data_IF_068673984467
#
_entry.id   IF_068673984467
#
_cell.length_a   1.000
_cell.length_b   1.000
_cell.length_c   1.000
_cell.angle_alpha   90.00
_cell.angle_beta   90.00
_cell.angle_gamma   90.00
#
_symmetry.space_group_name_H-M   'P 1'
#
loop_
_entity.id
_entity.type
_entity.pdbx_description
1 polymer ?
#
# COMPACT_ATOMS: atom_id res chain seq x y z
N UNK A 1 22.51 -11.16 70.16
CA UNK A 1 22.99 -10.52 68.52
C UNK A 1 23.54 -10.91 67.55
N UNK A 2 22.83 -12.47 67.12
CA UNK A 2 23.47 -12.89 65.90
C UNK A 2 22.41 -13.38 64.71
N UNK A 3 20.78 -13.14 65.33
CA UNK A 3 19.93 -13.87 64.66
C UNK A 3 19.30 -12.48 64.14
N UNK A 4 19.27 -11.36 64.12
CA UNK A 4 18.38 -9.94 63.62
C UNK A 4 19.33 -9.49 62.49
N UNK A 5 20.46 -10.17 61.90
CA UNK A 5 21.07 -9.34 61.10
C UNK A 5 20.99 -10.23 59.31
N UNK A 6 20.22 -11.59 59.61
CA UNK A 6 20.01 -12.28 58.68
C UNK A 6 18.73 -11.75 57.90
N UNK A 7 17.54 -10.97 58.52
CA UNK A 7 16.20 -10.47 58.21
C UNK A 7 16.30 -9.25 57.30
N UNK A 8 17.18 -8.51 57.37
CA UNK A 8 17.37 -7.32 56.64
C UNK A 8 18.25 -7.37 55.36
N UNK A 9 18.93 -8.47 55.16
CA UNK A 9 19.52 -8.73 53.96
C UNK A 9 18.73 -9.87 53.05
N UNK A 10 17.39 -10.03 53.17
CA UNK A 10 16.43 -10.69 52.66
C UNK A 10 15.33 -10.02 52.01
N UNK A 11 15.17 -8.42 51.98
CA UNK A 11 14.25 -7.69 52.23
C UNK A 11 14.55 -6.45 50.62
N UNK A 12 16.13 -6.82 50.27
CA UNK A 12 16.11 -6.35 49.72
C UNK A 12 16.32 -6.84 48.14
N UNK A 13 16.26 -8.11 47.93
CA UNK A 13 16.29 -9.09 46.71
C UNK A 13 14.66 -8.75 46.35
N UNK A 14 13.48 -8.58 46.50
CA UNK A 14 12.18 -8.25 46.21
C UNK A 14 12.27 -6.76 45.26
N UNK A 15 12.88 -5.81 45.43
CA UNK A 15 13.14 -5.06 43.67
C UNK A 15 13.77 -5.87 42.82
N UNK A 16 12.13 -6.55 42.83
CA UNK A 16 11.93 -6.88 40.86
C UNK A 16 12.41 -5.90 40.04
N UNK A 17 13.22 -6.01 39.18
CA UNK A 17 13.96 -5.21 38.33
C UNK A 17 12.81 -5.05 37.48
N UNK A 18 11.96 -3.72 37.35
CA UNK A 18 11.08 -3.57 36.51
C UNK A 18 11.86 -3.57 35.21
N UNK A 19 11.78 -4.26 34.35
CA UNK A 19 12.19 -3.59 33.12
C UNK A 19 11.41 -3.03 31.99
N UNK A 20 12.05 -1.47 31.74
CA UNK A 20 11.47 -0.57 31.28
C UNK A 20 10.84 -0.97 29.80
N UNK A 21 10.64 -0.37 28.41
CA UNK A 21 10.81 -0.92 27.56
C UNK A 21 9.20 -0.31 27.02
N UNK A 22 8.94 -0.62 25.57
CA UNK A 22 7.71 -0.62 24.75
C UNK A 22 6.93 -1.54 25.14
N UNK A 23 5.75 -1.88 26.12
CA UNK A 23 4.93 -2.52 26.02
C UNK A 23 3.84 -2.69 25.35
N UNK A 24 3.24 -2.06 24.24
CA UNK A 24 2.80 -2.22 23.10
C UNK A 24 2.86 -3.21 22.52
N UNK A 25 1.68 -4.33 22.43
CA UNK A 25 1.81 -5.48 21.55
C UNK A 25 2.14 -4.77 20.18
N UNK A 26 1.48 -3.57 18.93
CA UNK A 26 1.88 -3.04 17.60
C UNK A 26 2.74 -3.10 17.33
N UNK A 27 3.77 -2.03 18.41
CA UNK A 27 5.06 -1.52 18.43
C UNK A 27 5.58 -2.29 17.69
N UNK A 28 6.70 -1.75 16.53
CA UNK A 28 7.89 -3.06 16.26
C UNK A 28 9.01 -3.36 17.22
N UNK A 29 9.08 -2.34 18.35
CA UNK A 29 9.49 -3.03 19.30
C UNK A 29 9.22 -3.20 20.42
N UNK A 30 8.27 -3.58 20.21
CA UNK A 30 7.27 -4.43 21.99
C UNK A 30 8.43 -5.56 22.58
N UNK A 31 8.18 -5.09 23.66
CA UNK A 31 9.08 -6.09 24.70
C UNK A 31 7.95 -6.73 25.60
N UNK A 32 8.50 -8.34 25.03
CA UNK A 32 7.08 -8.86 25.89
C UNK A 32 7.66 -9.00 27.96
N UNK A 33 9.19 -8.58 28.30
CA UNK A 33 9.19 -8.94 28.98
C UNK A 33 9.32 -7.08 29.80
N UNK A 34 9.20 -5.89 29.47
CA UNK A 34 8.67 -4.50 30.06
C UNK A 34 7.20 -4.80 30.77
N UNK A 35 7.48 -3.99 31.79
CA UNK A 35 6.34 -4.47 32.46
C UNK A 35 6.32 -2.48 32.97
N UNK A 36 6.60 -1.48 32.55
CA UNK A 36 6.81 0.20 32.45
C UNK A 36 6.88 0.03 31.29
N UNK A 37 5.69 1.34 30.61
CA UNK A 37 5.82 1.54 29.74
C UNK A 37 6.71 2.93 29.93
N UNK A 38 8.11 2.78 28.89
CA UNK A 38 8.86 3.81 28.49
C UNK A 38 8.96 4.84 27.70
N UNK A 39 7.95 4.96 26.94
CA UNK A 39 7.21 5.65 25.85
C UNK A 39 8.36 5.39 24.52
N UNK A 40 9.04 4.50 24.62
CA UNK A 40 10.25 3.78 23.39
C UNK A 40 9.30 3.64 22.25
N UNK A 41 7.98 2.96 22.17
CA UNK A 41 7.08 2.06 20.99
C UNK A 41 7.40 3.03 19.73
N UNK A 42 7.99 2.24 19.18
CA UNK A 42 8.38 2.48 17.31
C UNK A 42 7.01 1.72 16.94
N UNK A 43 6.25 3.06 15.96
CA UNK A 43 5.64 2.32 14.96
C UNK A 43 5.69 2.38 13.49
N UNK A 44 5.35 1.88 12.83
CA UNK A 44 5.55 1.82 11.10
C UNK A 44 4.25 3.11 10.82
N UNK A 45 5.07 4.39 10.60
CA UNK A 45 4.22 5.27 10.40
C UNK A 45 4.67 5.69 9.01
N UNK A 46 3.74 5.55 8.12
CA UNK A 46 4.14 5.86 6.30
C UNK A 46 4.54 7.83 6.65
N UNK A 47 5.53 8.04 5.78
CA UNK A 47 6.08 9.39 5.35
C UNK A 47 5.05 10.34 4.35
N UNK A 48 4.93 11.28 4.57
CA UNK A 48 3.79 11.69 4.79
C UNK A 48 4.51 12.01 2.96
N UNK A 49 3.72 12.44 1.89
CA UNK A 49 4.33 12.49 0.47
C UNK A 49 3.59 14.58 0.32
N UNK A 50 4.65 15.34 -0.33
CA UNK A 50 4.53 16.27 -0.73
C UNK A 50 4.16 16.73 -2.24
N UNK A 51 3.31 16.42 -2.42
CA UNK A 51 2.85 16.70 -4.05
C UNK A 51 3.27 17.76 -4.33
N UNK A 52 3.44 18.55 -5.78
CA UNK A 52 3.90 19.74 -5.97
C UNK A 52 2.12 20.05 -7.16
N UNK A 53 1.97 20.42 -6.94
CA UNK A 53 0.89 21.23 -7.45
C UNK A 53 1.51 22.23 -8.91
N UNK A 54 1.00 21.77 -10.03
CA UNK A 54 1.49 23.16 -11.13
C UNK A 54 0.80 24.49 -11.11
N UNK A 55 1.79 25.54 -11.36
CA UNK A 55 1.30 26.76 -11.45
C UNK A 55 -0.13 26.93 -12.25
N UNK A 56 -0.81 26.82 -12.20
CA UNK A 56 -2.58 27.21 -12.75
C UNK A 56 -3.39 26.15 -12.48
N UNK A 57 -3.19 24.91 -11.98
CA UNK A 57 -4.25 23.82 -11.19
C UNK A 57 -5.16 24.09 -9.70
N UNK A 58 -5.56 23.76 -9.86
CA UNK A 58 -6.51 23.72 -8.33
C UNK A 58 -5.31 22.91 -7.64
N UNK A 59 -5.56 22.85 -6.45
CA UNK A 59 -4.94 21.70 -5.14
C UNK A 59 -5.59 20.51 -6.10
N UNK A 60 -4.86 19.45 -5.73
CA UNK A 60 -5.46 18.13 -5.77
C UNK A 60 -6.43 17.64 -4.57
N UNK A 61 -7.96 16.78 -4.78
CA UNK A 61 -8.07 16.26 -3.63
C UNK A 61 -7.66 15.04 -2.72
N UNK A 62 -7.33 14.96 -1.94
CA UNK A 62 -6.66 13.55 -1.30
C UNK A 62 -7.54 12.94 -0.37
N UNK A 63 -7.79 11.98 -0.93
CA UNK A 63 -8.98 11.31 0.11
C UNK A 63 -8.77 11.35 1.91
N UNK A 64 -9.42 11.20 2.77
CA UNK A 64 -9.18 11.37 4.11
C UNK A 64 -8.48 9.69 4.71
N UNK A 65 -9.23 8.91 4.16
CA UNK A 65 -8.95 7.16 3.86
C UNK A 65 -8.05 6.89 3.07
N UNK A 66 -6.89 7.45 2.11
CA UNK A 66 -6.29 7.02 1.29
C UNK A 66 -5.03 8.56 1.06
N UNK A 67 -4.59 8.71 2.23
CA UNK A 67 -4.00 10.08 2.19
C UNK A 67 -2.04 9.65 1.56
N UNK A 68 -1.91 10.56 0.52
CA UNK A 68 -0.48 10.24 -0.07
C UNK A 68 0.78 10.18 0.62
N UNK A 69 1.73 8.68 1.02
CA UNK A 69 2.79 8.46 1.12
C UNK A 69 3.96 8.25 0.70
N UNK A 70 5.21 8.75 1.09
CA UNK A 70 5.91 8.14 0.14
C UNK A 70 6.34 6.94 -0.14
N UNK A 71 5.85 5.66 0.54
CA UNK A 71 6.25 4.58 1.01
C UNK A 71 4.58 3.93 -0.45
N UNK A 72 3.66 4.30 -0.06
CA UNK A 72 2.74 4.26 -0.74
C UNK A 72 2.31 4.55 -2.22
N UNK A 73 2.87 6.19 -2.51
CA UNK A 73 3.55 6.18 -3.86
C UNK A 73 4.64 5.02 -3.91
N UNK A 74 5.58 4.91 -3.83
CA UNK A 74 7.02 3.91 -4.16
C UNK A 74 6.07 2.28 -4.90
N UNK A 75 5.18 2.10 -3.58
CA UNK A 75 4.47 0.73 -3.85
C UNK A 75 3.25 0.78 -4.87
N UNK A 76 2.86 1.90 -5.50
CA UNK A 76 1.79 1.99 -6.20
C UNK A 76 2.57 2.17 -7.80
N UNK A 77 3.83 2.68 -7.64
CA UNK A 77 4.77 2.87 -8.80
C UNK A 77 5.09 1.21 -9.09
N UNK A 78 5.67 0.23 -8.34
CA UNK A 78 5.91 -1.07 -8.13
C UNK A 78 4.72 -1.44 -8.80
N UNK A 79 3.65 -1.74 -8.51
CA UNK A 79 2.62 -2.43 -8.74
C UNK A 79 1.98 -1.86 -9.90
N UNK A 80 2.10 -0.76 -10.30
CA UNK A 80 1.78 -0.21 -12.00
C UNK A 80 2.79 -0.82 -12.65
N UNK A 81 4.42 -1.00 -12.61
CA UNK A 81 4.93 -1.71 -13.23
C UNK A 81 4.83 -3.41 -13.38
N UNK A 82 4.29 -4.26 -12.20
CA UNK A 82 4.69 -5.20 -12.03
C UNK A 82 3.37 -6.11 -12.79
N UNK A 83 3.57 -7.37 -12.98
CA UNK A 83 2.68 -8.13 -13.78
C UNK A 83 2.04 -8.93 -12.88
N UNK A 84 2.69 -8.88 -11.88
CA UNK A 84 1.89 -9.33 -10.95
C UNK A 84 0.20 -9.78 -10.59
N UNK A 85 0.00 -8.42 -10.91
CA UNK A 85 -2.00 -8.19 -10.70
C UNK A 85 -2.46 -9.22 -12.27
N UNK A 86 -1.72 -9.10 -13.01
CA UNK A 86 -2.48 -10.12 -14.25
C UNK A 86 -2.53 -11.57 -14.04
N UNK A 87 -3.14 -12.35 -14.49
CA UNK A 87 -3.71 -13.90 -14.43
C UNK A 87 -2.72 -14.61 -15.28
N UNK A 88 -2.07 -14.13 -15.76
CA UNK A 88 -1.06 -14.90 -16.44
C UNK A 88 0.54 -14.67 -16.51
N UNK A 89 0.29 -13.77 -15.40
CA UNK A 89 2.09 -12.47 -15.87
C UNK A 89 2.34 -11.96 -16.34
N UNK A 90 1.70 -11.61 -17.89
CA UNK A 90 2.39 -10.82 -18.52
C UNK A 90 1.60 -9.54 -18.85
N UNK A 91 0.58 -9.30 -18.20
CA UNK A 91 0.49 -8.44 -18.87
C UNK A 91 0.23 -6.82 -17.22
N UNK A 92 1.00 -5.56 -17.03
CA UNK A 92 0.81 -4.64 -16.11
C UNK A 92 0.22 -3.26 -17.15
N UNK A 93 0.03 -2.32 -15.94
CA UNK A 93 -0.98 -1.42 -16.18
C UNK A 93 -0.25 -0.75 -16.98
N UNK A 94 1.66 -0.45 -17.29
CA UNK A 94 2.02 0.52 -17.98
C UNK A 94 2.23 -0.34 -19.07
N UNK A 95 1.58 -1.46 -19.72
CA UNK A 95 1.61 -2.57 -20.83
C UNK A 95 0.23 -1.32 -21.93
N UNK A 96 -0.24 -0.78 -21.51
CA UNK A 96 -1.40 -0.10 -21.82
C UNK A 96 -1.11 1.75 -21.63
N UNK A 97 -0.79 1.65 -20.69
CA UNK A 97 -0.97 3.09 -19.81
C UNK A 97 0.91 3.18 -20.14
N UNK A 98 1.61 4.08 -21.55
CA UNK A 98 2.60 3.81 -21.73
C UNK A 98 3.23 5.46 -21.59
N UNK A 99 4.35 5.74 -20.84
CA UNK A 99 4.53 6.79 -20.31
C UNK A 99 5.09 7.80 -21.50
N UNK A 100 5.61 7.32 -22.45
CA UNK A 100 6.33 7.44 -23.82
C UNK A 100 5.11 8.39 -24.66
N UNK A 101 3.93 7.81 -24.44
CA UNK A 101 2.41 8.66 -25.22
C UNK A 101 1.84 9.07 -24.03
N UNK A 102 2.47 9.66 -22.81
CA UNK A 102 1.78 10.47 -22.10
C UNK A 102 0.78 9.46 -20.93
N UNK A 103 1.40 8.52 -20.92
CA UNK A 103 0.83 7.33 -20.18
C UNK A 103 -0.97 6.58 -20.79
N UNK A 104 -0.96 7.01 -22.13
CA UNK A 104 -1.61 6.88 -22.85
C UNK A 104 -1.71 5.52 -23.88
N UNK A 105 -2.34 4.40 -24.58
CA UNK A 105 -1.83 3.73 -25.34
C UNK A 105 -1.81 4.56 -26.97
N UNK A 106 -1.10 3.90 -27.68
CA UNK A 106 -0.88 4.07 -29.32
C UNK A 106 -1.74 3.51 -30.18
N UNK A 107 -2.08 2.17 -29.66
CA UNK A 107 -3.15 1.63 -30.88
C UNK A 107 -4.52 2.91 -30.07
N UNK A 108 -5.53 2.05 -31.42
CA UNK A 108 -6.68 2.95 -31.80
C UNK A 108 -7.44 1.80 -30.07
N UNK A 109 -7.11 1.19 -30.59
CA UNK A 109 -7.75 -0.13 -29.32
C UNK A 109 -6.68 -1.04 -28.46
N UNK A 110 -6.96 -0.99 -27.03
CA UNK A 110 -5.90 -1.69 -26.28
C UNK A 110 -5.78 -3.27 -26.91
N UNK A 111 -4.60 -3.57 -26.86
CA UNK A 111 -3.97 -4.72 -26.49
C UNK A 111 -4.09 -5.68 -25.34
N UNK A 112 -5.17 -6.88 -25.18
CA UNK A 112 -4.97 -7.52 -23.95
C UNK A 112 -4.05 -8.52 -23.56
N UNK A 113 -4.16 -9.22 -22.39
CA UNK A 113 -3.27 -10.08 -21.92
C UNK A 113 -2.87 -11.10 -23.16
N UNK A 114 -4.16 -11.83 -23.61
CA UNK A 114 -4.06 -12.71 -24.80
C UNK A 114 -3.69 -12.14 -26.10
N UNK A 115 -3.31 -11.33 -26.57
CA UNK A 115 -3.39 -10.69 -27.52
C UNK A 115 -4.49 -9.97 -28.29
N UNK A 116 -5.78 -10.43 -27.69
CA UNK A 116 -7.04 -10.36 -28.33
C UNK A 116 -7.29 -8.04 -27.95
N UNK A 117 -7.51 -7.50 -29.21
CA UNK A 117 -7.95 -5.97 -28.74
C UNK A 117 -9.46 -5.68 -28.23
N UNK A 118 -9.41 -5.09 -26.82
CA UNK A 118 -10.45 -4.34 -26.77
C UNK A 118 -11.12 -3.87 -27.20
N UNK A 119 -12.39 -2.64 -27.22
CA UNK A 119 -13.55 -1.60 -27.80
C UNK A 119 -12.99 -0.37 -27.49
N UNK A 120 -11.97 -0.35 -26.75
CA UNK A 120 -11.39 1.54 -26.39
C UNK A 120 -9.38 1.25 -26.25
N UNK A 121 -9.64 2.66 -26.30
CA UNK A 121 -8.07 3.11 -26.23
C UNK A 121 -8.07 3.03 -24.56
N UNK A 122 -6.36 2.71 -23.87
CA UNK A 122 -6.43 3.29 -22.35
C UNK A 122 -5.89 4.47 -22.56
N UNK A 123 -7.04 5.62 -22.12
CA UNK A 123 -6.55 7.02 -21.79
C UNK A 123 -5.89 7.46 -21.33
N UNK A 124 -5.27 8.12 -21.67
CA UNK A 124 -4.22 9.29 -20.91
C UNK A 124 -4.52 9.46 -19.43
N UNK A 125 -3.29 8.73 -18.15
CA UNK A 125 -3.73 9.12 -16.96
C UNK A 125 -2.79 10.39 -16.58
N UNK A 126 -2.05 11.25 -17.34
CA UNK A 126 -1.39 11.99 -17.06
C UNK A 126 -2.43 12.67 -16.31
N UNK A 127 -2.33 14.03 -15.00
CA UNK A 127 -2.94 14.24 -14.47
C UNK A 127 -4.38 13.82 -14.21
N UNK A 128 -4.64 12.57 -14.00
CA UNK A 128 -5.85 11.90 -13.50
C UNK A 128 -6.33 12.03 -12.23
N UNK A 129 -5.46 12.49 -11.25
CA UNK A 129 -5.71 13.33 -9.98
C UNK A 129 -6.48 14.35 -9.69
N UNK A 130 -6.93 15.12 -10.95
CA UNK A 130 -7.72 16.33 -11.57
C UNK A 130 -9.12 16.00 -12.14
N UNK A 131 -9.16 14.78 -12.07
CA UNK A 131 -10.37 14.46 -13.24
C UNK A 131 -11.74 14.16 -11.91
N UNK A 132 -12.90 14.39 -12.23
CA UNK A 132 -14.17 14.47 -11.76
C UNK A 132 -14.89 13.11 -11.75
N UNK A 133 -14.30 12.06 -12.83
CA UNK A 133 -14.72 11.69 -13.59
C UNK A 133 -14.38 10.40 -14.39
N UNK A 134 -13.71 9.37 -14.42
CA UNK A 134 -12.95 7.93 -15.23
C UNK A 134 -13.13 7.32 -16.12
N UNK A 135 -12.70 6.62 -17.10
CA UNK A 135 -13.19 6.00 -17.93
C UNK A 135 -13.55 6.78 -19.44
N UNK A 136 -13.54 6.51 -20.51
CA UNK A 136 -14.28 7.03 -21.74
C UNK A 136 -16.15 7.30 -21.24
N UNK A 137 -16.67 6.52 -20.58
CA UNK A 137 -18.16 6.69 -20.60
C UNK A 137 -17.99 7.56 -18.78
N UNK A 138 -17.34 8.31 -18.46
CA UNK A 138 -17.23 8.55 -16.69
C UNK A 138 -18.21 7.53 -15.91
N UNK A 139 -17.91 6.39 -15.94
CA UNK A 139 -18.73 5.42 -14.89
C UNK A 139 -18.61 5.25 -13.59
N UNK A 140 -16.89 5.65 -13.39
CA UNK A 140 -16.18 5.39 -12.05
C UNK A 140 -15.71 7.13 -11.41
N UNK A 141 -15.46 7.09 -10.18
CA UNK A 141 -15.41 8.88 -9.96
C UNK A 141 -14.37 8.44 -8.54
N UNK A 142 -13.04 7.62 -8.97
CA UNK A 142 -11.98 7.37 -7.54
C UNK A 142 -11.08 6.62 -9.00
N UNK A 143 -9.81 6.79 -8.19
CA UNK A 143 -8.99 6.30 -9.01
C UNK A 143 -8.60 5.13 -8.76
N UNK A 144 -9.30 4.60 -7.72
CA UNK A 144 -9.58 3.65 -6.83
C UNK A 144 -10.03 2.57 -7.52
N UNK A 145 -11.76 2.76 -7.77
CA UNK A 145 -12.56 2.27 -8.82
C UNK A 145 -12.06 1.74 -9.89
N UNK A 146 -11.04 3.22 -10.44
CA UNK A 146 -10.29 2.79 -11.74
C UNK A 146 -9.62 2.33 -11.48
N UNK A 147 -8.94 1.77 -10.82
CA UNK A 147 -7.83 0.57 -10.96
C UNK A 147 -8.31 -0.61 -10.86
N UNK A 148 -9.28 -0.82 -9.97
CA UNK A 148 -10.12 -2.32 -9.59
C UNK A 148 -10.26 -2.95 -11.22
N UNK A 149 -11.23 -1.95 -11.92
CA UNK A 149 -11.62 -3.06 -13.38
C UNK A 149 -10.89 -3.71 -14.30
N UNK A 150 -9.80 -2.94 -14.29
CA UNK A 150 -8.70 -3.81 -15.39
C UNK A 150 -8.28 -5.19 -15.07
N UNK A 151 -8.51 -5.00 -13.25
CA UNK A 151 -7.61 -6.80 -13.24
C UNK A 151 -8.49 -7.83 -13.72
N UNK A 152 -9.89 -7.41 -13.32
CA UNK A 152 -10.79 -8.48 -13.90
C UNK A 152 -11.41 -8.59 -15.02
N UNK A 153 -11.27 -7.16 -16.05
CA UNK A 153 -11.01 -7.64 -17.08
C UNK A 153 -10.93 -8.54 -17.98
N UNK A 154 -11.79 -9.82 -18.28
CA UNK A 154 -10.77 -10.72 -19.50
C UNK A 154 -10.38 -10.39 -20.42
N UNK A 155 -10.43 -9.81 -21.31
CA UNK A 155 -10.07 -8.76 -22.22
C UNK A 155 -8.56 -8.39 -21.73
N UNK A 156 -8.63 -7.51 -20.58
CA UNK A 156 -7.41 -6.57 -20.00
C UNK A 156 -6.35 -7.48 -19.44
N UNK A 157 -6.57 -7.66 -18.11
CA UNK A 157 -5.66 -8.56 -17.17
C UNK A 157 -5.87 -10.09 -16.69
N UNK A 158 -7.30 -10.59 -16.89
CA UNK A 158 -7.92 -11.83 -16.77
C UNK A 158 -7.39 -12.46 -15.66
N UNK A 159 -7.68 -11.63 -14.08
CA UNK A 159 -7.32 -12.15 -13.05
C UNK A 159 -8.64 -12.00 -12.16
N UNK A 160 -8.49 -12.14 -10.86
CA UNK A 160 -9.36 -11.88 -9.71
C UNK A 160 -8.93 -11.63 -8.90
N UNK A 161 -9.75 -11.23 -7.74
CA UNK A 161 -9.18 -10.21 -6.78
C UNK A 161 -8.24 -11.25 -5.84
N UNK A 162 -9.57 -12.35 -5.17
CA UNK A 162 -8.83 -13.52 -4.53
C UNK A 162 -7.40 -13.94 -5.11
N UNK A 163 -7.29 -14.48 -5.88
CA UNK A 163 -6.02 -14.99 -6.54
C UNK A 163 -4.65 -13.78 -6.54
N UNK A 164 -4.69 -12.58 -7.03
CA UNK A 164 -3.83 -11.19 -7.10
C UNK A 164 -3.65 -11.60 -5.33
N UNK A 165 -4.75 -11.43 -4.36
CA UNK A 165 -4.02 -11.18 -3.25
C UNK A 165 -3.68 -12.20 -2.62
N UNK A 166 -3.91 -13.55 -3.26
CA UNK A 166 -2.90 -15.14 -3.01
C UNK A 166 -1.58 -14.55 -3.33
N UNK A 167 -1.32 -14.43 -4.22
CA UNK A 167 0.10 -13.74 -4.82
C UNK A 167 0.43 -12.48 -4.10
N UNK A 168 0.28 -11.52 -3.44
CA UNK A 168 0.73 -10.72 -3.29
C UNK A 168 0.81 -10.78 -1.73
N UNK A 169 0.01 -11.70 -1.20
CA UNK A 169 0.61 -12.29 0.74
C UNK A 169 1.45 -13.76 0.48
N UNK A 170 1.43 -14.39 -0.47
CA UNK A 170 2.63 -15.06 -0.42
C UNK A 170 3.79 -14.67 -1.25
N UNK A 171 4.31 -13.52 -1.08
CA UNK A 171 5.25 -12.77 -1.59
C UNK A 171 5.83 -11.56 -0.34
N UNK A 172 6.72 -12.39 0.14
CA UNK A 172 7.21 -11.84 1.56
C UNK A 172 7.86 -9.85 1.40
N UNK A 173 8.37 -9.96 0.20
CA UNK A 173 8.87 -8.12 -0.55
C UNK A 173 7.37 -7.60 -0.26
N UNK A 174 6.67 -8.05 -0.72
CA UNK A 174 4.99 -7.59 -0.71
C UNK A 174 4.61 -7.06 0.57
N UNK A 175 4.60 -8.19 1.10
CA UNK A 175 3.88 -7.95 2.98
C UNK A 175 5.03 -6.80 3.79
N UNK A 176 5.77 -6.92 2.91
CA UNK A 176 6.76 -5.48 4.04
C UNK A 176 6.21 -4.73 3.30
N UNK A 177 6.21 -4.05 2.22
CA UNK A 177 6.28 -3.11 1.67
C UNK A 177 4.65 -2.45 2.06
N UNK A 178 3.48 -3.09 1.46
CA UNK A 178 2.44 -3.15 2.70
C UNK A 178 2.23 -2.56 3.98
N UNK A 179 2.47 -3.03 4.94
CA UNK A 179 3.22 -3.17 5.78
C UNK A 179 3.66 -1.62 5.97
N UNK A 180 4.74 -1.40 5.43
CA UNK A 180 5.80 0.14 5.32
C UNK A 180 4.33 0.95 5.06
N UNK A 181 3.78 0.95 3.78
CA UNK A 181 2.44 1.88 3.30
C UNK A 181 1.23 2.02 4.00
N UNK A 182 0.43 0.93 4.82
CA UNK A 182 -0.42 0.87 5.31
C UNK A 182 -0.60 0.34 6.25
N UNK A 183 0.47 0.03 7.41
CA UNK A 183 0.56 -0.59 8.72
C UNK A 183 -0.41 -1.97 8.64
N UNK A 184 -0.39 -2.75 7.71
CA UNK A 184 -1.74 -4.14 7.67
C UNK A 184 -0.93 -5.37 7.41
N UNK A 185 -0.86 -6.23 7.90
CA UNK A 185 -0.42 -7.59 8.16
C UNK A 185 -1.32 -8.85 6.84
N UNK A 186 -2.07 -7.72 6.22
CA UNK A 186 -2.95 -9.04 5.23
C UNK A 186 -3.06 -7.93 4.10
N UNK A 187 -2.97 -8.17 3.08
CA UNK A 187 -3.05 -7.36 1.50
C UNK A 187 -4.75 -8.08 0.73
N UNK A 188 -5.50 -7.12 1.08
CA UNK A 188 -6.73 -7.32 0.03
C UNK A 188 -6.75 -6.25 -0.96
N UNK A 189 -7.67 -6.52 -1.89
CA UNK A 189 -8.18 -5.44 -3.19
C UNK A 189 -8.00 -4.38 -2.68
N UNK A 190 -8.75 -3.69 -2.02
CA UNK A 190 -8.52 -2.28 -1.45
C UNK A 190 -7.71 -1.57 -0.90
N UNK A 191 -6.63 -2.24 -0.35
CA UNK A 191 -4.84 -1.68 -0.28
C UNK A 191 -4.47 -1.59 -1.15
N UNK A 192 -4.48 -2.72 -2.36
CA UNK A 192 -3.74 -2.53 -3.86
C UNK A 192 -4.41 -1.25 -4.94
N UNK A 193 -5.17 -1.48 -4.64
CA UNK A 193 -5.78 -0.14 -6.00
C UNK A 193 -5.92 1.63 -5.16
N UNK A 194 -5.80 1.57 -3.80
CA UNK A 194 -5.28 2.36 -3.05
C UNK A 194 -4.03 2.76 -3.04
N UNK A 195 -2.77 1.77 -2.75
CA UNK A 195 -1.29 2.14 -3.56
C UNK A 195 -1.06 2.60 -4.77
N UNK A 196 -1.76 2.25 -5.57
CA UNK A 196 -2.13 2.64 -7.38
C UNK A 196 -2.52 3.94 -7.69
N UNK A 197 -3.71 4.59 -6.54
CA UNK A 197 -4.26 5.34 -6.80
C UNK A 197 -3.30 7.17 -6.24
N UNK A 198 -2.27 6.37 -5.34
CA UNK A 198 -1.28 7.28 -5.00
C UNK A 198 -0.46 7.85 -6.20
#
# INVERSE_FOLDING_TARGET
>A
MKRLICFLLATILLFSCKKEGCIDPIALNYNPDAHINNGSCEYITATPYHIITPYGFPDMIIPENNPMTVEGVSLGEKLFHDKILSGNGMQSCVSCHLQSAAFSDTNQFSEGIDGLFGNRNASTIINAGWNNSNFWDGRVTSLEEQAHDPVVNPIEMNDNWPNVENKLNANSEYVQLFKQAFNIDYIDSNHVVMAIAQ
#
